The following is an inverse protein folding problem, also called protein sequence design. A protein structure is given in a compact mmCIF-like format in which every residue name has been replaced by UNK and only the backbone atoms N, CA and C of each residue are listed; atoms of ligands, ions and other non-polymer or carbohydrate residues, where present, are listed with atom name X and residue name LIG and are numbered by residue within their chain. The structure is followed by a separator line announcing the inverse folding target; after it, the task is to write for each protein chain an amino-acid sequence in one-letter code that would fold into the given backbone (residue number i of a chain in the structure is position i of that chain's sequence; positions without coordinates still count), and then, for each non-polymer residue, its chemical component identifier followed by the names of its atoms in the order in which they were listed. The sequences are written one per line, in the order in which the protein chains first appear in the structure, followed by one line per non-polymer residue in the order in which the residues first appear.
data_IF_836464261576
#
_entry.id   IF_836464261576
#
_cell.length_a   1.000
_cell.length_b   1.000
_cell.length_c   1.000
_cell.angle_alpha   90.00
_cell.angle_beta   90.00
_cell.angle_gamma   90.00
#
_symmetry.space_group_name_H-M   'P 1'
#
loop_
_entity.id
_entity.type
_entity.pdbx_description
1 polymer ?
#
# COMPACT_ATOMS: atom_id res chain seq x y z
N UNK A 1 -8.21 8.23 27.41
CA UNK A 1 -8.05 6.21 28.19
C UNK A 1 -6.38 5.87 28.03
N UNK A 2 -5.96 5.84 29.18
CA UNK A 2 -4.29 5.54 29.34
C UNK A 2 -4.82 4.16 29.17
N UNK A 3 -3.79 4.02 28.16
CA UNK A 3 -3.05 2.82 27.63
C UNK A 3 -1.86 2.79 28.02
N UNK A 4 -1.51 2.32 29.50
CA UNK A 4 -0.22 1.69 30.29
C UNK A 4 0.55 0.44 29.90
N UNK A 5 0.28 -0.45 29.04
CA UNK A 5 0.34 -1.69 28.83
C UNK A 5 0.09 -1.92 27.12
N UNK A 6 0.98 -2.75 26.87
CA UNK A 6 0.41 -3.90 25.57
C UNK A 6 0.34 -5.17 25.33
N UNK A 7 -0.28 -5.63 25.52
CA UNK A 7 -0.18 -7.03 25.49
C UNK A 7 -0.07 -7.72 24.20
N UNK A 8 1.17 -8.61 23.62
CA UNK A 8 1.54 -8.92 22.59
C UNK A 8 1.60 -10.44 22.62
N UNK A 9 0.68 -11.47 22.02
CA UNK A 9 0.26 -12.97 22.22
C UNK A 9 0.80 -12.92 23.54
N UNK A 10 1.73 -13.95 24.61
CA UNK A 10 1.57 -13.89 25.93
C UNK A 10 2.66 -12.81 26.43
N UNK A 11 3.07 -11.62 25.87
CA UNK A 11 3.57 -11.19 26.72
C UNK A 11 3.41 -9.78 26.75
N UNK A 12 3.57 -9.28 28.04
CA UNK A 12 3.25 -7.76 28.06
C UNK A 12 4.19 -6.80 27.87
N UNK A 13 4.05 -6.03 27.72
CA UNK A 13 5.21 -4.40 27.14
C UNK A 13 4.71 -3.58 27.93
N UNK A 14 5.50 -2.60 28.89
CA UNK A 14 5.00 -1.62 29.07
C UNK A 14 5.45 0.00 28.11
N UNK A 15 4.26 0.60 28.23
CA UNK A 15 4.70 1.77 27.47
C UNK A 15 5.42 3.12 27.84
N UNK A 16 6.61 3.32 28.07
CA UNK A 16 7.08 4.58 28.58
C UNK A 16 7.07 5.36 28.09
N UNK A 17 6.91 5.53 26.80
CA UNK A 17 6.40 7.69 25.79
C UNK A 17 5.28 6.77 24.81
N UNK A 18 4.75 7.95 24.60
CA UNK A 18 3.98 7.92 23.51
C UNK A 18 3.97 9.45 23.00
N UNK A 19 3.78 9.09 21.60
CA UNK A 19 3.61 10.81 20.29
C UNK A 19 2.52 10.52 19.63
N UNK A 20 2.30 11.34 19.41
CA UNK A 20 0.77 11.67 18.68
C UNK A 20 0.81 12.84 17.28
N UNK A 21 0.82 12.50 16.47
CA UNK A 21 1.18 13.50 15.74
C UNK A 21 -0.35 13.38 14.52
N UNK A 22 -1.05 14.93 14.14
CA UNK A 22 -1.94 15.16 13.74
C UNK A 22 -1.75 16.20 12.91
N UNK A 23 -2.07 16.02 11.36
CA UNK A 23 -1.66 16.24 10.16
C UNK A 23 -2.76 16.21 9.59
N UNK A 24 -2.72 17.39 8.55
CA UNK A 24 -3.87 17.67 7.73
C UNK A 24 -3.53 17.90 5.89
N UNK A 25 -2.90 16.33 5.67
CA UNK A 25 -2.30 16.49 4.27
C UNK A 25 -3.23 15.80 2.93
N UNK A 26 -2.84 16.20 1.92
CA UNK A 26 -3.69 16.19 0.74
C UNK A 26 -3.71 15.09 0.48
N UNK A 27 -4.74 14.73 -0.40
CA UNK A 27 -5.17 13.62 -0.83
C UNK A 27 -5.99 13.69 -2.16
N UNK A 28 -5.44 12.70 -3.43
CA UNK A 28 -6.59 13.16 -4.64
C UNK A 28 -5.01 13.34 -6.07
N UNK A 29 -5.82 13.86 -7.11
CA UNK A 29 -4.94 13.69 -8.21
C UNK A 29 -4.11 15.63 -8.12
N UNK A 30 -2.93 15.28 -8.68
CA UNK A 30 -2.23 16.49 -8.70
C UNK A 30 -1.02 16.38 -10.10
N UNK A 31 -1.08 17.52 -10.45
CA UNK A 31 -0.12 18.15 -11.33
C UNK A 31 1.20 17.16 -11.53
N UNK A 32 1.91 17.58 -10.31
CA UNK A 32 3.36 16.82 -10.15
C UNK A 32 2.91 15.65 -9.76
N UNK A 33 4.09 14.56 -10.50
CA UNK A 33 4.82 13.11 -10.29
C UNK A 33 5.38 13.33 -8.64
N UNK A 34 4.76 12.72 -7.77
CA UNK A 34 5.15 12.08 -6.41
C UNK A 34 5.87 11.03 -6.29
N UNK A 35 6.83 10.44 -5.78
CA UNK A 35 7.77 9.37 -5.25
C UNK A 35 7.28 8.61 -4.36
N UNK A 36 7.08 7.06 -4.25
CA UNK A 36 6.96 6.78 -2.76
C UNK A 36 7.46 5.23 -2.86
N UNK A 37 7.27 4.74 -1.87
CA UNK A 37 8.44 3.92 -1.01
C UNK A 37 7.03 2.58 -0.29
N UNK A 38 7.02 1.32 -1.11
CA UNK A 38 6.19 0.76 0.06
C UNK A 38 7.03 -0.06 0.85
N UNK A 39 7.11 0.72 2.50
CA UNK A 39 7.64 0.30 3.74
C UNK A 39 7.49 -0.38 4.31
N UNK A 40 6.73 -1.43 3.73
CA UNK A 40 5.67 -2.91 4.42
C UNK A 40 5.10 -4.08 3.15
N UNK A 41 5.18 -4.95 3.20
CA UNK A 41 5.02 -6.05 2.27
C UNK A 41 3.47 -4.95 1.33
N UNK A 42 3.70 -5.10 0.31
CA UNK A 42 2.33 -4.76 -0.42
C UNK A 42 1.72 -6.03 -1.25
N UNK A 43 0.00 -6.31 -0.49
CA UNK A 43 -0.17 -7.39 -0.92
C UNK A 43 -1.48 -7.24 -2.25
N UNK A 44 -0.52 -7.35 -3.05
CA UNK A 44 -1.34 -6.65 -4.39
C UNK A 44 -2.43 -7.78 -5.12
N UNK A 45 -2.39 -8.94 -4.85
CA UNK A 45 -3.39 -10.22 -6.00
C UNK A 45 -4.09 -10.60 -4.74
N UNK A 46 -5.63 -10.43 -5.39
CA UNK A 46 -6.53 -11.72 -5.35
C UNK A 46 -6.45 -12.95 -5.96
N UNK A 47 -7.40 -13.85 -5.27
CA UNK A 47 -6.94 -14.90 -6.45
C UNK A 47 -6.68 -14.97 -7.57
N UNK A 48 -7.79 -14.59 -8.45
CA UNK A 48 -8.29 -14.03 -9.47
C UNK A 48 -6.83 -13.84 -10.79
N UNK A 49 -6.56 -12.18 -9.79
CA UNK A 49 -5.26 -12.10 -10.67
C UNK A 49 -4.38 -12.96 -10.03
N UNK A 50 -4.11 -13.34 -9.41
CA UNK A 50 -2.87 -14.24 -9.04
C UNK A 50 -2.62 -15.50 -9.76
N UNK A 51 -3.70 -16.04 -10.18
CA UNK A 51 -3.38 -16.72 -11.64
C UNK A 51 -3.04 -16.57 -12.92
N UNK A 52 -3.68 -15.10 -12.90
CA UNK A 52 -2.85 -14.52 -14.06
C UNK A 52 -1.55 -14.11 -14.08
N UNK A 53 -1.36 -13.27 -12.82
CA UNK A 53 0.54 -12.85 -12.75
C UNK A 53 1.09 -14.06 -12.86
N UNK A 54 1.03 -15.21 -12.11
CA UNK A 54 1.67 -16.19 -12.44
C UNK A 54 2.39 -16.68 -14.00
N UNK A 55 0.91 -16.47 -14.97
CA UNK A 55 1.32 -16.67 -16.65
C UNK A 55 2.11 -15.76 -17.15
N UNK A 56 2.64 -14.48 -16.73
CA UNK A 56 2.79 -13.58 -17.31
C UNK A 56 4.39 -13.32 -17.24
N UNK A 57 5.33 -12.97 -18.29
CA UNK A 57 6.47 -12.81 -18.18
C UNK A 57 6.92 -11.24 -17.23
N UNK A 58 7.90 -11.60 -16.76
CA UNK A 58 8.70 -10.48 -15.76
C UNK A 58 8.22 -9.05 -16.25
N UNK A 59 8.53 -8.65 -17.66
CA UNK A 59 8.24 -7.48 -18.00
C UNK A 59 6.67 -7.15 -18.13
N UNK A 60 5.98 -8.08 -18.39
CA UNK A 60 4.07 -7.84 -17.92
C UNK A 60 3.94 -8.28 -16.71
N UNK A 61 4.72 -8.70 -16.21
CA UNK A 61 4.21 -8.61 -14.65
C UNK A 61 4.29 -7.25 -13.85
N UNK A 62 5.26 -6.45 -14.51
CA UNK A 62 5.28 -4.86 -13.90
C UNK A 62 4.09 -3.94 -14.64
N UNK A 63 3.56 -4.16 -15.87
CA UNK A 63 2.90 -3.11 -16.23
C UNK A 63 1.20 -4.04 -15.15
N UNK A 64 1.25 -5.25 -15.03
CA UNK A 64 0.29 -5.59 -14.45
C UNK A 64 0.16 -5.25 -13.13
N UNK A 65 1.65 -4.99 -12.23
CA UNK A 65 1.41 -4.43 -11.08
C UNK A 65 1.17 -3.05 -11.14
N UNK A 66 1.49 -2.27 -11.73
CA UNK A 66 1.04 -0.92 -12.18
C UNK A 66 -0.08 -0.87 -12.28
N UNK A 67 -0.71 -0.99 -13.10
CA UNK A 67 -2.22 -1.47 -13.06
C UNK A 67 -3.18 -1.54 -11.91
N UNK A 68 -2.79 -2.86 -11.54
CA UNK A 68 -3.26 -3.21 -10.06
C UNK A 68 -3.06 -1.67 -8.71
N UNK A 69 -2.00 -1.05 -8.80
CA UNK A 69 -1.35 -0.32 -8.24
C UNK A 69 -2.61 1.08 -8.15
N UNK A 70 -2.80 1.32 -9.95
CA UNK A 70 -3.78 2.17 -10.37
C UNK A 70 -5.25 2.33 -9.51
N UNK A 71 -5.43 0.66 -9.69
CA UNK A 71 -6.98 0.46 -9.52
C UNK A 71 -6.96 0.41 -7.99
N UNK A 72 -6.13 0.12 -6.76
CA UNK A 72 -5.63 0.09 -5.88
C UNK A 72 -6.46 1.45 -4.74
N UNK A 73 -5.55 2.41 -5.98
CA UNK A 73 -5.69 4.04 -5.96
C UNK A 73 -7.25 4.56 -5.58
N UNK A 74 -7.28 4.10 -6.81
CA UNK A 74 -9.08 4.03 -7.14
C UNK A 74 -10.03 3.62 -5.64
N UNK A 75 -9.59 2.02 -5.13
CA UNK A 75 -10.24 1.72 -4.09
C UNK A 75 -10.16 2.46 -3.14
N UNK A 76 -9.06 2.88 -2.90
CA UNK A 76 -8.88 3.84 -1.42
C UNK A 76 -9.45 5.18 -1.59
N UNK A 77 -9.47 5.59 -2.79
CA UNK A 77 -10.04 6.87 -3.23
C UNK A 77 -11.73 6.94 -2.39
N UNK A 78 -12.20 5.50 -3.11
CA UNK A 78 -13.81 5.50 -2.42
C UNK A 78 -13.73 5.89 -1.29
N UNK A 79 -12.86 4.72 -0.15
CA UNK A 79 -12.99 4.98 0.98
C UNK A 79 -12.98 6.44 1.97
N UNK A 80 -11.86 7.44 1.24
CA UNK A 80 -11.89 8.35 1.43
C UNK A 80 -13.17 9.49 0.87
N UNK A 81 -14.25 8.79 0.68
CA UNK A 81 -15.04 9.72 -0.43
C UNK A 81 -14.87 10.25 -1.33
N UNK A 82 -13.36 10.26 -1.89
CA UNK A 82 -12.89 10.78 -3.29
C UNK A 82 -13.28 10.35 -4.73
N UNK A 83 -13.94 10.95 -5.25
CA UNK A 83 -14.19 10.70 -6.74
C UNK A 83 -13.09 10.87 -7.85
N UNK A 84 -12.58 9.76 -8.14
CA UNK A 84 -11.37 9.71 -9.64
C UNK A 84 -12.21 9.57 -10.76
N UNK A 85 -12.81 10.84 -11.36
CA UNK A 85 -13.71 10.96 -12.29
C UNK A 85 -13.21 10.63 -13.89
N UNK A 86 -12.06 10.01 -13.80
CA UNK A 86 -10.81 9.84 -15.09
C UNK A 86 -9.65 9.07 -14.52
N UNK A 87 -9.71 8.04 -14.36
CA UNK A 87 -9.13 6.26 -13.69
C UNK A 87 -7.96 6.32 -14.64
N UNK A 88 -7.99 6.69 -16.14
CA UNK A 88 -6.96 6.46 -17.50
C UNK A 88 -6.30 7.96 -17.05
N UNK A 89 -6.62 8.95 -15.92
CA UNK A 89 -5.60 10.17 -15.93
C UNK A 89 -4.56 9.95 -14.66
N UNK A 90 -4.92 9.22 -14.19
CA UNK A 90 -3.95 8.33 -13.03
C UNK A 90 -2.79 7.46 -13.97
N UNK A 91 -1.46 7.98 -13.43
CA UNK A 91 -0.09 7.48 -14.24
C UNK A 91 0.54 6.82 -12.98
N UNK A 92 0.69 5.63 -13.18
CA UNK A 92 1.38 5.37 -12.41
C UNK A 92 2.71 4.43 -12.86
N UNK A 93 4.11 5.16 -12.60
CA UNK A 93 5.30 4.17 -13.01
C UNK A 93 5.84 3.31 -11.51
N UNK A 94 6.61 2.85 -11.91
CA UNK A 94 7.63 2.13 -10.80
C UNK A 94 7.99 0.58 -10.72
N UNK A 95 8.58 0.16 -10.14
CA UNK A 95 8.99 -1.53 -10.55
C UNK A 95 9.54 -1.82 -8.75
N UNK A 96 8.34 -3.29 -9.04
CA UNK A 96 7.93 -4.11 -7.77
C UNK A 96 8.93 -5.42 -7.69
N UNK A 97 9.40 -5.69 -6.83
CA UNK A 97 9.94 -7.25 -6.21
C UNK A 97 8.93 -7.90 -5.62
N UNK A 98 8.85 -8.82 -6.15
CA UNK A 98 8.27 -10.13 -5.41
C UNK A 98 9.02 -10.50 -4.29
N UNK A 99 8.39 -10.61 -3.04
CA UNK A 99 8.77 -11.50 -2.19
C UNK A 99 7.49 -12.19 -1.52
N UNK A 100 8.16 -13.66 -1.25
CA UNK A 100 6.69 -14.62 -0.35
C UNK A 100 7.12 -14.45 0.95
N UNK A 101 5.70 -14.14 2.06
CA UNK A 101 5.39 -13.95 2.92
C UNK A 101 4.70 -14.14 4.02
N UNK A 102 5.03 -14.93 4.75
CA UNK A 102 4.03 -15.78 5.69
C UNK A 102 2.77 -15.11 6.45
N UNK A 103 1.69 -15.60 6.19
CA UNK A 103 0.54 -14.36 6.82
C UNK A 103 -0.79 -15.49 7.09
N UNK A 104 -1.11 -16.00 8.11
CA UNK A 104 -1.48 -16.99 8.95
C UNK A 104 -1.74 -18.60 8.17
N UNK A 105 -0.62 -19.15 8.57
CA UNK A 105 0.16 -20.21 7.94
C UNK A 105 0.35 -20.57 6.13
N UNK A 106 -0.19 -19.40 5.34
CA UNK A 106 -0.50 -19.59 4.06
C UNK A 106 1.21 -18.89 3.45
N UNK A 107 1.56 -19.29 2.76
CA UNK A 107 2.60 -18.04 1.97
C UNK A 107 1.88 -17.51 0.94
N UNK A 108 2.26 -16.02 1.42
CA UNK A 108 1.33 -14.90 0.25
C UNK A 108 2.81 -14.65 -0.38
N UNK A 109 2.30 -14.14 -1.99
CA UNK A 109 3.17 -13.54 -3.02
C UNK A 109 2.99 -12.14 -2.69
N UNK A 110 3.63 -11.07 -2.07
CA UNK A 110 3.76 -9.45 -1.95
C UNK A 110 4.96 -8.95 -2.50
N UNK A 111 4.59 -7.78 -2.53
CA UNK A 111 5.68 -6.64 -3.67
C UNK A 111 6.03 -5.69 -2.40
N UNK A 112 7.17 -5.39 -2.70
CA UNK A 112 8.12 -4.04 -2.31
C UNK A 112 8.75 -3.44 -2.80
N UNK A 113 9.06 -1.80 -3.43
CA UNK A 113 9.59 -1.43 -4.51
C UNK A 113 9.21 0.24 -4.36
N UNK A 114 9.45 1.41 -5.07
CA UNK A 114 9.60 2.72 -5.35
C UNK A 114 8.38 2.36 -6.58
N UNK A 115 7.55 3.25 -6.65
CA UNK A 115 6.56 4.01 -7.67
C UNK A 115 6.43 5.33 -7.68
N UNK A 116 5.88 5.74 -8.58
CA UNK A 116 5.85 7.71 -8.98
C UNK A 116 4.41 7.47 -9.37
N UNK A 117 3.52 8.37 -9.15
CA UNK A 117 2.45 8.75 -9.60
C UNK A 117 1.77 9.94 -9.29
N UNK A 118 0.63 10.56 -10.46
CA UNK A 118 0.02 11.70 -10.22
C UNK A 118 -1.09 11.77 -9.08
N UNK A 119 -0.77 11.10 -7.73
CA UNK A 119 -2.30 11.20 -6.86
C UNK A 119 -0.95 11.15 -5.56
N UNK A 120 -1.80 12.34 -4.89
CA UNK A 120 -1.56 12.46 -3.45
C UNK A 120 -2.02 11.53 -2.75
N UNK A 121 -0.62 11.09 -1.81
CA UNK A 121 -1.17 10.08 -0.46
C UNK A 121 -0.61 10.62 0.65
N UNK A 122 -1.25 11.03 1.85
CA UNK A 122 -0.43 10.70 2.98
C UNK A 122 0.22 9.40 3.48
N UNK A 123 1.30 10.08 4.24
CA UNK A 123 2.19 9.04 4.67
C UNK A 123 1.57 8.10 5.55
N UNK A 124 2.16 6.86 5.58
CA UNK A 124 1.58 5.74 6.60
C UNK A 124 0.59 5.05 6.09
N UNK A 125 -0.11 5.44 5.16
CA UNK A 125 -1.66 4.90 4.50
C UNK A 125 -1.30 3.71 4.25
N UNK A 126 -1.89 2.66 3.86
CA UNK A 126 -1.91 1.30 3.29
C UNK A 126 -2.58 1.14 2.39
N UNK A 127 -2.18 0.51 1.57
CA UNK A 127 -2.58 0.20 -0.18
C UNK A 127 -2.87 -1.42 -0.54
N UNK A 128 -3.89 -1.94 -1.17
CA UNK A 128 -4.05 -3.08 -1.42
C UNK A 128 -5.10 -3.86 -0.26
N UNK A 129 -4.48 -5.21 -0.20
CA UNK A 129 -4.71 -5.89 0.47
C UNK A 129 -4.46 -5.79 2.01
N UNK A 130 -5.18 -6.47 2.80
CA UNK A 130 -5.11 -6.64 4.26
C UNK A 130 -3.90 -5.20 5.18
N UNK A 131 -4.64 -4.15 4.54
CA UNK A 131 -3.86 -3.19 4.89
C UNK A 131 -4.05 -2.56 6.43
N UNK A 132 -5.35 -2.92 7.26
CA UNK A 132 -5.65 -3.32 8.39
C UNK A 132 -4.35 -3.96 9.10
N UNK A 133 -3.47 -4.57 8.67
CA UNK A 133 -2.53 -4.72 9.76
C UNK A 133 -1.20 -4.56 9.31
N UNK A 134 -1.30 -3.46 8.67
CA UNK A 134 0.32 -2.88 7.97
C UNK A 134 0.32 -3.26 6.44
N UNK A 135 -0.15 -4.18 5.88
CA UNK A 135 0.40 -4.53 4.47
C UNK A 135 0.17 -3.10 3.68
N UNK A 136 1.25 -2.76 2.64
CA UNK A 136 0.98 -1.95 1.84
C UNK A 136 0.97 -0.38 2.03
N UNK A 137 2.06 0.18 3.52
CA UNK A 137 1.89 1.13 3.44
C UNK A 137 3.02 1.61 2.89
N UNK A 138 2.65 2.65 2.45
CA UNK A 138 3.53 3.77 1.55
C UNK A 138 4.36 5.28 2.55
N UNK A 139 4.95 5.42 1.94
CA UNK A 139 5.95 6.77 2.50
C UNK A 139 6.29 7.65 1.20
N UNK A 140 5.81 8.78 1.14
CA UNK A 140 6.53 9.81 0.44
C UNK A 140 8.27 10.26 0.39
N UNK A 141 9.24 10.12 -0.59
CA UNK A 141 10.52 10.35 -0.71
C UNK A 141 11.56 11.28 -0.77
N UNK A 142 10.55 12.69 0.06
CA UNK A 142 10.77 13.70 -0.11
C UNK A 142 12.51 13.95 -0.09
#
# INVERSE_FOLDING_TARGET
MEIEDIKINESIKLINEKSIKLTADKFGETKEYIDYEFILPWMALNQKNYDEYIQLNKFDQQFFLRHILRENLKTISKGFNYEIKNIEGIKVDGHFQKREIKFKDITMLCFFGKFMTNFSLPDYLGIGKQVARGFGTVLNQI
#
